data_IF_688286713738
#
_entry.id   IF_688286713738
#
_cell.length_a   1.000
_cell.length_b   1.000
_cell.length_c   1.000
_cell.angle_alpha   90.00
_cell.angle_beta   90.00
_cell.angle_gamma   90.00
#
_symmetry.space_group_name_H-M   'P 1'
#
loop_
_entity.id
_entity.type
_entity.pdbx_description
1 polymer ?
#
# COMPACT_ATOMS: atom_id res chain seq x y z
N UNK A 1 -15.98 0.98 14.57
CA UNK A 1 -14.76 0.98 13.30
C UNK A 1 -13.87 1.21 14.27
N UNK A 2 -13.90 3.05 14.07
CA UNK A 2 -12.41 3.64 14.31
C UNK A 2 -11.70 3.09 15.80
N UNK A 3 -12.78 3.23 16.42
CA UNK A 3 -12.11 3.07 18.64
C UNK A 3 -11.35 1.23 18.23
N UNK A 4 -12.10 0.29 17.35
CA UNK A 4 -10.95 -1.07 17.50
C UNK A 4 -9.70 -0.68 16.50
N UNK A 5 -9.74 -0.04 15.34
CA UNK A 5 -8.63 0.13 14.47
C UNK A 5 -7.52 1.38 15.47
N UNK A 6 -7.68 2.23 16.09
CA UNK A 6 -7.19 2.61 17.03
C UNK A 6 -6.29 1.69 18.13
N UNK A 7 -7.35 1.02 18.99
CA UNK A 7 -6.64 -0.11 20.07
C UNK A 7 -5.81 -0.98 19.31
N UNK A 8 -6.13 -1.45 18.24
CA UNK A 8 -5.25 -2.49 17.55
C UNK A 8 -3.87 -1.93 16.44
N UNK A 9 -4.12 -0.38 16.71
CA UNK A 9 -3.13 0.20 15.05
C UNK A 9 -1.38 -0.73 15.27
N UNK A 10 -1.52 -0.04 16.60
CA UNK A 10 0.04 -0.26 16.95
C UNK A 10 0.63 -1.27 17.12
N UNK A 11 -0.21 -2.55 17.75
CA UNK A 11 0.11 -3.76 17.28
C UNK A 11 -0.02 -4.37 16.15
N UNK A 12 -0.78 -4.12 15.30
CA UNK A 12 -1.10 -5.09 13.97
C UNK A 12 0.09 -4.05 12.87
N UNK A 13 0.37 -2.56 12.59
CA UNK A 13 1.38 -2.01 12.38
C UNK A 13 2.92 -2.68 13.03
N UNK A 14 3.48 -3.46 14.18
CA UNK A 14 4.16 -3.52 14.79
C UNK A 14 4.29 -5.27 14.24
N UNK A 15 3.12 -6.05 14.17
CA UNK A 15 3.20 -7.31 13.38
C UNK A 15 3.44 -6.90 12.26
N UNK A 16 2.88 -6.45 11.08
CA UNK A 16 3.44 -5.73 9.79
C UNK A 16 4.58 -5.42 9.76
N UNK A 17 5.52 -5.01 10.39
CA UNK A 17 7.07 -4.42 10.14
C UNK A 17 7.85 -5.60 10.71
N UNK A 18 7.57 -6.45 11.34
CA UNK A 18 8.39 -7.83 11.96
C UNK A 18 8.94 -8.39 10.59
N UNK A 19 10.01 -8.90 10.13
CA UNK A 19 10.04 -10.12 9.36
C UNK A 19 9.99 -11.28 9.43
N UNK A 20 9.78 -11.89 10.59
CA UNK A 20 9.24 -13.21 11.49
C UNK A 20 7.90 -12.96 11.25
N UNK A 21 6.84 -12.05 10.90
CA UNK A 21 5.29 -11.91 10.79
C UNK A 21 5.06 -12.27 9.38
N UNK A 22 4.84 -13.93 9.14
CA UNK A 22 4.44 -14.03 7.58
C UNK A 22 2.49 -13.96 7.94
N UNK A 23 2.04 -13.07 7.35
CA UNK A 23 0.48 -12.87 7.61
C UNK A 23 0.33 -13.80 7.19
N UNK A 24 -0.61 -14.68 7.77
CA UNK A 24 -1.52 -16.00 6.74
C UNK A 24 -2.35 -14.94 6.40
N UNK A 25 -2.39 -15.21 4.81
CA UNK A 25 -3.06 -15.02 3.92
C UNK A 25 -4.35 -14.19 4.40
N UNK A 26 -4.62 -13.21 5.18
CA UNK A 26 -5.58 -12.67 5.78
C UNK A 26 -6.53 -12.23 4.06
N UNK A 27 -7.51 -12.62 4.25
CA UNK A 27 -8.20 -13.26 3.05
C UNK A 27 -9.18 -11.99 3.62
N UNK A 28 -9.35 -10.86 2.30
CA UNK A 28 -9.92 -9.49 2.49
C UNK A 28 -11.19 -9.79 3.42
N UNK A 29 -12.20 -10.98 3.67
CA UNK A 29 -13.42 -10.94 4.14
C UNK A 29 -12.50 -11.11 5.41
N UNK A 30 -11.72 -11.59 5.97
CA UNK A 30 -11.13 -10.90 7.46
C UNK A 30 -10.63 -9.91 7.90
N UNK A 31 -10.36 -9.50 7.15
CA UNK A 31 -9.95 -8.00 6.92
C UNK A 31 -10.96 -7.28 7.22
N UNK A 32 -11.95 -7.16 6.07
CA UNK A 32 -13.27 -6.32 6.59
C UNK A 32 -14.08 -6.82 7.70
N UNK A 33 -14.26 -8.21 8.07
CA UNK A 33 -14.51 -8.35 8.82
C UNK A 33 -13.52 -7.88 10.65
N UNK A 34 -12.32 -7.62 10.33
CA UNK A 34 -11.52 -6.87 11.30
C UNK A 34 -11.79 -5.49 11.42
N UNK A 35 -12.11 -5.25 10.53
CA UNK A 35 -12.55 -3.79 10.53
C UNK A 35 -14.45 -3.21 10.94
N UNK A 36 -14.59 -4.42 11.31
CA UNK A 36 -16.04 -4.39 11.81
C UNK A 36 -16.32 -5.28 13.03
N UNK A 37 -14.92 -5.60 13.59
CA UNK A 37 -15.35 -5.90 14.87
C UNK A 37 -15.87 -5.34 15.88
N UNK A 38 -15.52 -3.69 15.93
CA UNK A 38 -16.17 -2.79 17.18
C UNK A 38 -17.76 -2.72 17.18
N UNK A 39 -18.44 -3.19 16.08
CA UNK A 39 -20.32 -3.46 16.05
C UNK A 39 -20.40 -5.02 16.72
N UNK A 40 -19.67 -5.83 16.08
CA UNK A 40 -20.00 -7.06 16.82
C UNK A 40 -19.58 -7.31 18.16
N UNK A 41 -18.46 -6.95 19.17
CA UNK A 41 -18.18 -7.18 20.46
C UNK A 41 -19.18 -6.02 21.05
N UNK A 42 -19.64 -4.96 20.74
CA UNK A 42 -21.00 -4.32 21.42
C UNK A 42 -22.46 -5.42 20.99
N UNK A 43 -22.41 -5.68 20.60
CA UNK A 43 -23.39 -6.82 19.62
C UNK A 43 -23.43 -8.09 20.72
N UNK A 44 -22.76 -8.40 21.31
CA UNK A 44 -22.12 -10.02 22.22
C UNK A 44 -22.25 -9.35 23.80
N UNK A 45 -22.81 -8.11 24.31
CA UNK A 45 -22.92 -7.65 25.30
C UNK A 45 -24.59 -8.42 26.32
N UNK A 46 -25.06 -9.05 25.01
CA UNK A 46 -26.32 -9.36 25.36
C UNK A 46 -26.91 -10.69 25.03
N UNK A 47 -25.87 -11.63 23.91
CA UNK A 47 -26.15 -13.00 23.76
C UNK A 47 -24.64 -13.98 23.85
N UNK A 48 -25.54 -15.25 24.08
CA UNK A 48 -24.78 -16.88 23.80
C UNK A 48 -23.32 -16.74 23.28
N UNK A 49 -22.50 -17.71 24.08
CA UNK A 49 -21.04 -18.12 23.37
C UNK A 49 -21.20 -18.80 22.00
N UNK A 50 -22.21 -19.14 21.53
CA UNK A 50 -22.40 -19.98 19.75
C UNK A 50 -22.83 -18.98 19.45
N UNK A 51 -22.43 -17.61 19.01
CA UNK A 51 -23.13 -16.82 18.25
C UNK A 51 -22.01 -16.97 17.11
N UNK A 52 -22.07 -16.43 15.98
CA UNK A 52 -21.59 -16.47 14.76
C UNK A 52 -19.70 -15.21 15.07
N UNK A 53 -20.18 -14.01 16.02
CA UNK A 53 -19.63 -13.31 16.53
C UNK A 53 -18.70 -13.78 17.34
N UNK A 54 -19.26 -14.23 18.14
CA UNK A 54 -18.44 -15.35 19.21
C UNK A 54 -16.69 -16.51 18.85
N UNK A 55 -17.29 -16.64 18.05
CA UNK A 55 -16.51 -17.53 16.77
C UNK A 55 -15.72 -16.88 16.17
N UNK A 56 -16.44 -15.39 15.63
CA UNK A 56 -15.34 -14.51 14.92
C UNK A 56 -14.55 -14.50 15.84
N UNK A 57 -14.81 -13.08 16.73
CA UNK A 57 -13.48 -12.87 17.94
C UNK A 57 -12.67 -13.85 18.29
N UNK A 58 -12.83 -15.63 18.52
CA UNK A 58 -11.81 -16.24 18.61
C UNK A 58 -10.57 -16.86 17.47
N UNK A 59 -11.14 -16.69 16.38
CA UNK A 59 -10.95 -16.42 14.88
C UNK A 59 -9.30 -15.39 14.72
N UNK A 60 -10.51 -14.17 15.64
CA UNK A 60 -9.65 -13.08 15.44
C UNK A 60 -8.24 -13.35 16.61
N UNK A 61 -8.62 -13.66 18.06
CA UNK A 61 -7.72 -13.61 18.74
C UNK A 61 -6.60 -14.68 17.96
N UNK A 62 -7.00 -15.93 17.85
CA UNK A 62 -6.02 -16.54 16.77
C UNK A 62 -5.12 -16.24 15.83
N UNK A 63 -5.73 -15.25 14.74
CA UNK A 63 -4.46 -15.01 13.84
C UNK A 63 -3.84 -13.93 14.16
N UNK A 64 -4.17 -12.77 15.59
CA UNK A 64 -3.61 -12.00 16.34
C UNK A 64 -2.52 -12.77 17.61
N UNK A 65 -2.78 -14.11 17.68
CA UNK A 65 -2.07 -14.48 18.93
C UNK A 65 -0.62 -14.54 18.91
N UNK A 66 -0.22 -14.29 17.61
CA UNK A 66 1.41 -14.08 17.60
C UNK A 66 1.73 -12.26 17.77
N UNK A 67 0.80 -11.51 17.95
CA UNK A 67 0.66 -10.16 17.54
C UNK A 67 0.62 -9.83 19.69
N UNK A 68 -0.45 -11.06 19.74
CA UNK A 68 -1.18 -10.14 21.40
C UNK A 68 -0.38 -11.28 22.46
N UNK A 69 0.34 -12.21 22.55
CA UNK A 69 1.58 -12.74 23.43
C UNK A 69 2.62 -11.80 24.04
N UNK A 70 3.04 -11.15 23.18
CA UNK A 70 4.18 -10.48 23.18
C UNK A 70 3.82 -8.93 23.45
N UNK A 71 2.39 -8.54 22.56
CA UNK A 71 1.86 -7.22 23.19
C UNK A 71 0.33 -7.39 23.43
N UNK A 72 0.37 -7.06 25.33
CA UNK A 72 -0.92 -6.76 26.20
C UNK A 72 -1.61 -6.07 25.08
N UNK A 73 -2.65 -6.54 24.81
CA UNK A 73 -3.73 -5.63 24.07
C UNK A 73 -5.10 -6.17 24.77
N UNK A 74 -5.44 -5.46 26.04
CA UNK A 74 -6.86 -5.93 26.44
C UNK A 74 -8.29 -5.84 25.43
N UNK A 75 -8.03 -6.77 24.57
CA UNK A 75 -9.51 -6.96 23.78
C UNK A 75 -10.63 -7.01 24.56
N UNK A 76 -10.60 -6.66 25.87
CA UNK A 76 -12.14 -6.77 26.98
C UNK A 76 -12.54 -5.17 26.66
N UNK A 77 -14.26 -5.44 26.87
CA UNK A 77 -14.45 -4.45 26.63
C UNK A 77 -14.02 -3.26 28.17
N UNK A 78 -13.62 -3.16 28.53
CA UNK A 78 -13.06 -1.95 30.00
C UNK A 78 -13.03 -0.80 29.24
N UNK A 79 -14.19 -0.26 29.77
CA UNK A 79 -14.60 1.27 29.91
C UNK A 79 -13.63 2.23 30.24
N UNK A 80 -11.98 1.48 30.54
CA UNK A 80 -11.09 2.26 30.62
C UNK A 80 -9.81 3.01 29.93
N UNK A 81 -9.78 2.13 29.04
CA UNK A 81 -8.49 2.09 27.94
C UNK A 81 -8.92 3.43 26.63
N UNK A 82 -8.12 4.78 27.09
CA UNK A 82 -8.28 5.93 26.49
C UNK A 82 -7.37 5.37 25.56
N UNK A 83 -8.04 5.68 23.79
CA UNK A 83 -7.72 5.55 23.02
C UNK A 83 -7.26 7.27 22.03
N UNK A 84 -6.67 7.13 21.44
CA UNK A 84 -5.82 8.57 20.85
C UNK A 84 -5.46 8.31 19.53
N UNK A 85 -5.52 9.34 18.75
CA UNK A 85 -5.16 9.32 17.49
C UNK A 85 -4.45 10.62 17.29
N UNK A 86 -2.98 10.59 16.96
CA UNK A 86 -1.66 11.61 16.93
C UNK A 86 -2.33 12.95 18.01
N UNK A 87 -2.26 12.14 19.28
CA UNK A 87 -2.25 12.68 20.40
C UNK A 87 -3.58 13.29 21.05
N UNK A 88 -4.82 12.84 19.99
CA UNK A 88 -6.14 13.35 20.54
C UNK A 88 -6.82 12.54 20.79
N UNK A 89 -7.69 12.61 22.09
CA UNK A 89 -8.62 11.59 22.54
C UNK A 89 -9.66 11.10 21.53
N UNK A 90 -10.09 10.21 21.53
CA UNK A 90 -11.61 9.54 20.61
C UNK A 90 -12.06 10.83 20.64
N UNK A 91 -12.85 10.67 21.86
CA UNK A 91 -13.95 11.76 21.91
C UNK A 91 -13.98 13.33 21.77
N UNK A 92 -12.49 13.63 21.37
CA UNK A 92 -12.05 14.83 20.61
C UNK A 92 -12.12 14.83 19.35
N UNK A 93 -11.82 13.80 18.59
CA UNK A 93 -11.76 13.79 17.17
C UNK A 93 -12.80 14.38 16.53
N UNK A 94 -12.03 15.34 15.26
CA UNK A 94 -12.96 15.83 14.36
C UNK A 94 -13.49 15.31 12.93
N UNK A 95 -13.80 16.22 12.48
CA UNK A 95 -14.36 15.12 10.82
C UNK A 95 -13.04 14.98 10.11
N UNK A 96 -11.97 15.57 10.14
CA UNK A 96 -10.18 15.97 9.48
C UNK A 96 -9.79 14.65 10.14
N UNK A 97 -9.38 14.40 11.65
CA UNK A 97 -9.11 13.18 12.03
C UNK A 97 -9.60 11.59 11.76
N UNK A 98 -10.94 11.64 11.44
CA UNK A 98 -11.79 10.69 10.79
C UNK A 98 -11.19 10.09 9.53
N UNK A 99 -11.40 11.04 8.64
CA UNK A 99 -11.22 11.06 7.16
C UNK A 99 -9.55 10.58 7.19
N UNK A 100 -8.50 11.06 7.83
CA UNK A 100 -7.10 10.45 7.97
C UNK A 100 -7.42 8.81 8.71
N UNK A 101 -8.16 8.44 9.39
CA UNK A 101 -8.05 7.41 9.96
C UNK A 101 -8.39 6.23 8.96
N UNK A 102 -9.68 6.46 8.21
CA UNK A 102 -10.35 6.26 6.77
C UNK A 102 -9.29 5.86 5.85
N UNK A 103 -8.32 6.76 5.64
CA UNK A 103 -7.36 6.76 4.47
C UNK A 103 -6.38 6.08 5.54
N UNK A 104 -5.66 5.49 6.55
CA UNK A 104 -4.67 5.05 7.07
C UNK A 104 -5.16 3.53 7.07
N UNK A 105 -6.23 3.64 7.58
CA UNK A 105 -6.89 1.72 7.36
C UNK A 105 -7.10 1.56 5.53
N UNK A 106 -7.36 2.12 4.99
CA UNK A 106 -7.28 1.94 3.16
C UNK A 106 -5.95 1.42 2.70
N UNK A 107 -5.24 2.77 3.38
CA UNK A 107 -3.63 2.34 2.90
C UNK A 107 -3.72 1.06 3.20
N UNK A 108 -3.19 0.66 4.49
CA UNK A 108 -2.93 -0.64 4.92
C UNK A 108 -3.63 -1.56 4.00
N UNK A 109 -4.98 -1.73 4.01
CA UNK A 109 -5.97 -2.03 3.14
C UNK A 109 -4.79 -3.08 1.66
N UNK A 110 -4.49 -1.70 1.20
CA UNK A 110 -4.66 -1.58 -0.40
C UNK A 110 -3.18 -1.97 -0.57
N UNK A 111 -2.33 -1.98 0.76
CA UNK A 111 -1.15 -2.51 0.82
C UNK A 111 -0.97 -3.84 0.60
N UNK A 112 -1.82 -4.43 1.45
CA UNK A 112 -1.76 -5.88 1.91
C UNK A 112 -2.20 -6.60 1.06
N UNK A 113 -3.49 -6.01 0.12
CA UNK A 113 -4.15 -6.42 -0.72
C UNK A 113 -3.55 -6.77 -2.59
N UNK A 114 -2.49 -5.37 -2.80
CA UNK A 114 -1.65 -5.87 -3.82
C UNK A 114 -0.60 -6.92 -3.51
N UNK A 115 0.14 -6.71 -2.03
CA UNK A 115 1.03 -8.06 -1.98
C UNK A 115 0.82 -9.49 -2.05
N UNK A 116 -0.67 -9.78 -1.48
CA UNK A 116 -1.18 -10.94 -1.75
C UNK A 116 -1.84 -11.31 -3.13
N UNK A 117 -2.34 -10.05 -3.78
CA UNK A 117 -2.24 -10.56 -5.20
C UNK A 117 -1.54 -10.77 -6.04
N UNK A 118 -0.24 -10.16 -5.54
CA UNK A 118 1.01 -10.08 -6.18
C UNK A 118 1.53 -11.56 -5.92
N UNK A 119 1.52 -12.23 -4.86
CA UNK A 119 1.77 -13.52 -4.67
C UNK A 119 0.92 -14.41 -5.28
N UNK A 120 -0.03 -14.07 -5.60
CA UNK A 120 -1.26 -15.39 -6.14
C UNK A 120 -0.92 -15.45 -7.97
N UNK A 121 -0.91 -14.34 -8.27
CA UNK A 121 -0.88 -14.39 -9.55
C UNK A 121 0.40 -14.15 -10.33
N UNK A 122 1.52 -14.61 -9.33
CA UNK A 122 2.65 -14.64 -10.03
C UNK A 122 3.19 -16.16 -10.81
N UNK A 123 4.01 -16.24 -11.62
CA UNK A 123 3.89 -16.96 -12.60
C UNK A 123 4.87 -17.91 -11.85
N UNK A 124 4.74 -18.88 -11.04
CA UNK A 124 5.25 -20.03 -10.55
C UNK A 124 6.79 -20.00 -10.22
N UNK A 125 7.37 -19.11 -9.43
CA UNK A 125 8.95 -19.06 -9.44
C UNK A 125 8.96 -19.42 -7.33
N UNK A 126 10.10 -20.25 -7.40
CA UNK A 126 10.22 -20.35 -5.96
C UNK A 126 10.51 -19.57 -4.85
N UNK A 127 9.94 -19.95 -4.09
CA UNK A 127 10.51 -18.92 -2.43
C UNK A 127 10.08 -17.53 -2.84
N UNK A 128 9.84 -17.41 -0.95
CA UNK A 128 9.13 -15.83 -0.76
C UNK A 128 10.74 -15.13 -0.55
N UNK A 129 10.60 -14.78 -1.97
CA UNK A 129 12.03 -14.02 -2.11
C UNK A 129 11.72 -12.18 -1.91
N UNK A 130 12.79 -11.84 -0.89
CA UNK A 130 12.77 -10.61 -0.36
C UNK A 130 12.82 -9.41 -1.35
N UNK A 131 12.98 -9.64 -2.38
CA UNK A 131 13.45 -8.62 -3.37
C UNK A 131 11.86 -8.76 -4.39
N UNK A 132 10.65 -9.60 -3.70
CA UNK A 132 9.71 -9.28 -4.61
C UNK A 132 8.59 -8.39 -3.61
N UNK A 133 8.82 -8.35 -1.88
CA UNK A 133 8.44 -7.83 -1.19
C UNK A 133 9.59 -6.30 -1.03
N UNK A 134 10.14 -6.28 -2.06
CA UNK A 134 11.16 -5.07 -2.13
C UNK A 134 10.31 -4.31 -3.77
N UNK A 135 10.24 -5.26 -4.24
CA UNK A 135 9.31 -4.66 -5.78
C UNK A 135 7.97 -4.11 -5.11
N UNK A 136 7.08 -5.06 -4.50
CA UNK A 136 5.65 -4.38 -3.81
C UNK A 136 6.25 -2.77 -3.23
N UNK A 137 6.83 -2.66 -2.00
CA UNK A 137 6.84 -1.64 -1.65
C UNK A 137 7.73 -0.39 -2.48
N UNK A 138 7.85 -0.76 -3.70
CA UNK A 138 8.28 0.27 -4.41
C UNK A 138 6.97 0.94 -5.65
N UNK A 139 6.55 0.38 -5.02
CA UNK A 139 4.83 0.74 -4.96
C UNK A 139 4.36 1.81 -4.57
N UNK A 140 4.72 1.97 -3.26
CA UNK A 140 4.61 3.18 -2.11
C UNK A 140 5.68 4.03 -1.62
N UNK A 141 5.28 5.05 -1.03
CA UNK A 141 6.30 5.93 -0.59
C UNK A 141 6.93 5.69 0.90
N UNK A 142 6.76 4.34 0.84
CA UNK A 142 7.39 3.99 2.10
C UNK A 142 7.03 2.33 2.01
N UNK A 143 7.78 1.41 3.08
CA UNK A 143 7.63 0.04 3.11
C UNK A 143 5.99 -0.31 3.31
N UNK A 144 5.75 -1.38 3.04
CA UNK A 144 4.04 -1.92 3.29
C UNK A 144 3.53 -2.07 4.20
N UNK A 145 4.15 -2.54 5.68
CA UNK A 145 4.32 -1.98 6.57
C UNK A 145 4.35 -0.52 7.32
N UNK A 146 4.37 0.30 7.02
CA UNK A 146 5.02 1.73 7.50
C UNK A 146 3.63 2.41 6.71
N UNK A 147 2.38 3.04 7.20
CA UNK A 147 1.96 4.02 6.91
C UNK A 147 1.40 5.54 7.87
N UNK A 148 2.12 6.11 7.09
CA UNK A 148 2.28 7.25 7.82
C UNK A 148 0.85 8.30 7.30
N UNK A 149 0.30 9.26 7.41
CA UNK A 149 -0.92 9.69 7.26
C UNK A 149 0.04 11.30 6.01
N UNK A 150 1.19 11.57 6.97
CA UNK A 150 2.18 12.91 6.03
C UNK A 150 2.25 11.91 4.46
N UNK A 151 2.47 11.19 4.07
CA UNK A 151 2.29 10.52 2.84
C UNK A 151 1.08 10.00 2.05
N UNK A 152 -0.08 10.78 3.09
CA UNK A 152 -1.33 10.60 2.31
C UNK A 152 -1.20 10.96 0.51
N UNK A 153 -0.73 12.14 0.48
CA UNK A 153 -0.78 13.04 -0.86
C UNK A 153 0.08 12.48 -1.85
N UNK A 154 1.10 11.04 -1.02
CA UNK A 154 2.18 10.40 -1.81
C UNK A 154 1.88 9.48 -3.04
N UNK A 155 3.05 8.67 -3.34
CA UNK A 155 2.88 7.62 -3.99
C UNK A 155 2.03 7.46 -5.50
N UNK A 156 1.62 6.63 -5.53
CA UNK A 156 0.19 6.79 -6.94
C UNK A 156 -1.05 7.84 -6.73
N UNK A 157 -1.25 8.16 -5.34
CA UNK A 157 -2.01 9.38 -5.26
C UNK A 157 -1.63 10.67 -5.09
N UNK A 158 -0.37 10.66 -5.58
CA UNK A 158 0.74 12.32 -5.84
C UNK A 158 -0.40 12.91 -7.12
N UNK A 159 -0.97 14.33 -6.88
CA UNK A 159 -1.28 15.05 -7.59
C UNK A 159 -0.58 15.50 -9.33
N UNK A 160 0.45 15.48 -9.21
CA UNK A 160 2.00 15.86 -9.81
C UNK A 160 1.99 14.57 -11.04
N UNK A 161 1.65 14.06 -11.79
CA UNK A 161 1.72 12.67 -13.18
C UNK A 161 3.50 12.73 -12.61
N UNK A 162 4.26 13.29 -12.43
CA UNK A 162 5.77 13.78 -12.65
C UNK A 162 6.28 12.76 -10.87
N UNK A 163 5.92 13.18 -10.21
CA UNK A 163 6.33 12.60 -8.67
C UNK A 163 5.69 11.59 -8.83
N UNK A 164 4.50 11.03 -9.51
CA UNK A 164 3.65 10.01 -9.43
C UNK A 164 4.16 8.55 -9.98
N UNK A 165 4.87 9.55 -11.09
CA UNK A 165 5.54 8.49 -12.49
C UNK A 165 6.52 7.26 -11.70
N UNK A 166 7.07 7.09 -10.87
CA UNK A 166 8.24 6.48 -10.33
C UNK A 166 7.38 5.30 -9.86
N UNK A 167 6.33 5.71 -9.32
CA UNK A 167 5.10 4.63 -8.11
C UNK A 167 4.56 3.66 -9.66
N UNK A 168 3.76 4.50 -9.88
CA UNK A 168 3.22 4.01 -11.49
C UNK A 168 4.51 2.82 -12.43
N UNK A 169 5.13 3.25 -12.66
CA UNK A 169 6.63 2.39 -13.39
C UNK A 169 6.26 1.31 -12.52
N UNK A 170 6.89 1.48 -11.29
CA UNK A 170 7.72 0.13 -10.26
C UNK A 170 6.07 -0.92 -9.88
N UNK A 171 4.23 -0.83 -10.38
CA UNK A 171 3.27 -1.21 -10.52
C UNK A 171 3.61 -1.57 -11.68
N UNK A 172 3.43 -0.78 -12.76
CA UNK A 172 3.87 -2.03 -14.13
C UNK A 172 4.65 -2.64 -14.20
N UNK A 173 5.96 -2.58 -13.56
CA UNK A 173 6.56 -3.72 -14.02
C UNK A 173 6.27 -5.13 -13.05
N UNK A 174 5.57 -4.75 -11.85
CA UNK A 174 5.02 -5.85 -10.87
C UNK A 174 4.31 -6.40 -11.79
N UNK A 175 2.88 -6.15 -12.33
CA UNK A 175 1.82 -6.48 -12.81
C UNK A 175 2.35 -7.39 -14.54
N UNK A 176 3.45 -6.97 -15.14
CA UNK A 176 4.20 -7.57 -16.11
C UNK A 176 4.67 -8.99 -15.37
N UNK A 177 4.64 -9.00 -14.51
CA UNK A 177 5.49 -10.38 -13.86
C UNK A 177 3.97 -11.51 -13.79
N UNK A 178 2.67 -11.24 -14.02
CA UNK A 178 1.76 -11.95 -13.73
C UNK A 178 1.40 -12.82 -14.56
N UNK A 179 0.42 -13.49 -14.00
CA UNK A 179 0.07 -14.70 -15.19
C UNK A 179 -1.11 -14.07 -15.92
N UNK A 180 -1.44 -14.65 -16.91
CA UNK A 180 -2.61 -14.38 -17.74
C UNK A 180 -2.54 -13.52 -18.61
N UNK A 181 -3.34 -12.84 -19.65
CA UNK A 181 -3.23 -11.86 -20.93
C UNK A 181 -3.47 -10.29 -20.37
N UNK A 182 -2.58 -9.52 -20.82
CA UNK A 182 -2.02 -8.42 -20.44
C UNK A 182 -2.66 -7.23 -21.41
N UNK A 183 -3.27 -5.92 -20.95
CA UNK A 183 -3.16 -5.21 -21.51
C UNK A 183 -1.97 -4.53 -22.44
N UNK A 184 -1.96 -3.89 -23.97
CA UNK A 184 -1.04 -4.30 -24.73
C UNK A 184 -0.22 -3.33 -23.71
N UNK A 185 -0.72 -2.16 -23.25
CA UNK A 185 -0.11 -0.99 -22.80
C UNK A 185 1.06 -1.64 -21.49
N UNK A 186 0.34 -2.57 -20.70
CA UNK A 186 1.70 -3.34 -19.89
C UNK A 186 2.03 -4.18 -20.37
N UNK A 187 2.06 -5.12 -21.15
CA UNK A 187 2.75 -5.98 -21.59
C UNK A 187 3.83 -5.57 -22.50
N UNK A 188 3.60 -4.50 -23.44
CA UNK A 188 4.76 -4.24 -24.08
C UNK A 188 6.17 -4.17 -23.24
N UNK A 189 7.51 -4.73 -23.54
CA UNK A 189 8.51 -3.55 -23.12
C UNK A 189 8.88 -2.54 -23.63
N UNK A 190 8.89 -1.97 -22.86
CA UNK A 190 9.28 -0.17 -23.52
C UNK A 190 11.09 0.30 -23.36
N UNK A 191 10.88 0.25 -24.79
CA UNK A 191 12.50 0.93 -25.06
C UNK A 191 12.93 2.35 -24.74
N UNK A 192 11.72 3.33 -24.44
CA UNK A 192 12.35 4.65 -23.81
C UNK A 192 11.71 4.90 -22.71
N UNK A 193 12.62 5.39 -21.86
CA UNK A 193 12.77 5.64 -20.65
C UNK A 193 12.20 7.23 -20.22
N UNK A 194 11.61 7.54 -21.22
CA UNK A 194 10.99 9.10 -20.84
C UNK A 194 9.74 8.92 -21.53
N UNK A 195 9.10 9.28 -20.09
CA UNK A 195 7.42 8.85 -19.89
C UNK A 195 6.77 10.71 -20.03
N UNK A 196 6.01 10.79 -20.93
CA UNK A 196 4.95 11.89 -21.54
C UNK A 196 3.54 11.78 -20.27
N UNK A 197 3.45 12.98 -20.32
CA UNK A 197 1.76 13.12 -19.22
C UNK A 197 0.98 12.12 -19.86
N UNK A 198 0.59 12.27 -20.94
CA UNK A 198 -0.51 11.60 -21.19
C UNK A 198 -0.40 10.13 -21.37
N UNK A 199 1.08 9.68 -21.28
CA UNK A 199 1.21 8.04 -21.43
C UNK A 199 1.32 7.54 -19.85
N UNK A 200 1.53 8.64 -19.23
CA UNK A 200 1.34 7.83 -17.35
C UNK A 200 -0.01 8.12 -17.06
N UNK A 201 -1.21 8.61 -17.64
CA UNK A 201 -2.53 8.97 -17.34
C UNK A 201 -3.19 7.61 -18.01
N UNK A 202 -2.90 7.30 -19.45
CA UNK A 202 -3.07 5.73 -19.80
C UNK A 202 -2.66 5.06 -19.22
N UNK A 203 -1.52 5.10 -18.72
CA UNK A 203 -0.56 3.59 -18.05
C UNK A 203 -1.51 3.55 -16.68
N UNK A 204 -1.72 4.59 -16.00
CA UNK A 204 -2.66 4.61 -14.59
C UNK A 204 -4.07 4.32 -14.83
N UNK A 205 -4.77 4.62 -15.83
CA UNK A 205 -6.20 3.64 -16.16
C UNK A 205 -5.92 2.35 -16.09
N UNK A 206 -4.94 2.02 -17.53
CA UNK A 206 -5.30 0.65 -17.65
C UNK A 206 -4.69 -0.41 -16.22
N UNK A 207 -3.36 0.50 -15.41
CA UNK A 207 -3.08 -0.64 -14.67
C UNK A 207 -4.36 -0.87 -13.20
N UNK A 208 -5.16 0.42 -13.18
CA UNK A 208 -5.97 0.60 -12.56
C UNK A 208 -7.27 -0.65 -12.54
N UNK A 209 -7.14 -0.72 -13.56
CA UNK A 209 -8.56 -1.82 -14.51
C UNK A 209 -7.92 -3.13 -14.28
N UNK A 210 -6.76 -3.48 -14.84
CA UNK A 210 -6.00 -4.49 -14.69
C UNK A 210 -5.99 -5.48 -13.12
N UNK A 211 -5.54 -4.09 -12.29
CA UNK A 211 -5.83 -4.46 -11.09
C UNK A 211 -6.81 -5.12 -10.66
N UNK A 212 -7.95 -4.24 -10.83
CA UNK A 212 -8.88 -4.71 -9.99
C UNK A 212 -9.86 -5.98 -10.51
N UNK A 213 -9.89 -5.94 -12.14
CA UNK A 213 -9.88 -7.18 -12.82
C UNK A 213 -9.12 -9.02 -12.42
N UNK A 214 -7.85 -8.76 -12.05
CA UNK A 214 -7.39 -9.63 -12.03
C UNK A 214 -7.52 -9.86 -9.80
N UNK A 215 -7.69 -8.59 -9.00
CA UNK A 215 -8.31 -8.94 -7.80
C UNK A 215 -9.74 -9.14 -7.80
N UNK A 216 -10.83 -8.85 -8.44
CA UNK A 216 -11.96 -9.69 -8.58
C UNK A 216 -11.69 -11.21 -9.25
N UNK A 217 -10.98 -11.40 -9.98
CA UNK A 217 -10.59 -13.30 -10.42
C UNK A 217 -10.17 -13.82 -9.38
N UNK A 218 -8.73 -13.11 -8.77
CA UNK A 218 -8.73 -14.36 -7.41
C UNK A 218 -9.67 -14.48 -6.78
N UNK A 219 -10.43 -12.91 -6.07
CA UNK A 219 -11.02 -13.09 -4.86
C UNK A 219 -12.66 -13.22 -4.64
N UNK A 220 -12.88 -12.68 -5.85
CA UNK A 220 -14.44 -12.73 -6.06
C UNK A 220 -14.97 -11.59 -5.61
N UNK A 221 -14.30 -10.71 -5.43
CA UNK A 221 -14.96 -9.24 -4.30
C UNK A 221 -14.00 -8.13 -4.96
N UNK A 222 -13.98 -7.11 -4.93
CA UNK A 222 -13.68 -5.18 -5.24
C UNK A 222 -12.50 -5.07 -4.07
N UNK A 223 -11.57 -5.11 -5.17
CA UNK A 223 -10.28 -4.41 -3.91
C UNK A 223 -10.74 -2.89 -3.13
N UNK A 224 -9.68 -2.61 -2.46
CA UNK A 224 -9.78 -1.72 -2.12
C UNK A 224 -8.38 -0.42 -2.99
N UNK A 225 -8.75 0.94 -2.93
CA UNK A 225 -8.10 1.36 -3.79
C UNK A 225 -7.71 2.82 -3.31
N UNK A 226 -6.51 3.13 -3.89
CA UNK A 226 -5.39 4.27 -3.22
C UNK A 226 -6.60 5.29 -3.09
N UNK A 227 -6.46 6.13 -1.95
CA UNK A 227 -7.40 7.32 -1.25
C UNK A 227 -6.73 8.16 -1.69
N UNK A 228 -7.24 9.07 -1.46
CA UNK A 228 -6.37 10.80 -2.22
C UNK A 228 -7.27 10.94 -0.63
N UNK A 229 -6.25 12.02 -0.32
CA UNK A 229 -7.06 12.92 0.93
C UNK A 229 -6.94 14.19 0.61
N UNK A 230 -8.06 14.62 1.14
CA UNK A 230 -8.41 16.16 0.44
C UNK A 230 -7.96 17.19 1.33
N UNK A 231 -7.13 16.93 2.51
CA UNK A 231 -6.42 17.84 2.90
C UNK A 231 -5.15 17.91 2.79
N UNK A 232 -4.28 18.43 2.81
CA UNK A 232 -2.63 18.15 3.42
C UNK A 232 -2.44 17.83 4.95
N UNK A 233 -2.55 16.90 5.25
CA UNK A 233 -2.26 16.34 6.67
C UNK A 233 -0.80 17.23 7.37
N UNK A 234 -0.88 17.81 8.77
CA UNK A 234 -0.09 18.53 9.59
C UNK A 234 1.07 18.14 9.85
N UNK A 235 1.34 16.40 9.46
CA UNK A 235 2.59 15.71 9.62
C UNK A 235 3.89 15.90 8.68
N UNK A 236 4.92 16.37 8.78
CA UNK A 236 6.15 16.38 8.23
C UNK A 236 6.47 14.85 7.88
N UNK A 237 5.92 14.40 6.67
CA UNK A 237 6.63 13.05 6.04
C UNK A 237 7.82 13.32 4.99
N UNK A 238 8.85 12.71 4.69
CA UNK A 238 10.07 12.65 4.19
C UNK A 238 10.27 11.35 3.88
N UNK A 239 9.53 11.33 2.43
CA UNK A 239 9.64 10.18 1.58
C UNK A 239 11.13 9.40 1.95
N UNK A 240 11.60 8.06 1.88
CA UNK A 240 12.57 7.79 1.92
C UNK A 240 13.30 7.75 1.07
N UNK A 241 14.23 8.61 0.99
CA UNK A 241 15.43 8.63 -0.51
C UNK A 241 15.22 7.56 -1.32
N UNK A 242 14.69 7.70 -2.69
CA UNK A 242 14.91 6.84 -3.71
C UNK A 242 16.76 7.75 -4.29
N UNK A 243 17.38 6.91 -3.99
CA UNK A 243 18.70 7.14 -4.85
C UNK A 243 18.55 6.29 -6.42
N UNK A 244 17.49 6.68 -7.47
CA UNK A 244 17.50 6.23 -8.46
C UNK A 244 16.96 7.34 -9.28
N UNK A 245 17.41 7.67 -10.35
CA UNK A 245 16.84 8.92 -11.48
C UNK A 245 16.65 10.64 -10.85
N UNK A 246 17.14 10.57 -9.69
CA UNK A 246 17.18 12.38 -9.64
C UNK A 246 18.21 12.78 -10.22
N UNK A 247 19.40 12.00 -10.41
CA UNK A 247 20.40 12.60 -11.02
C UNK A 247 20.34 12.33 -12.47
N UNK A 248 19.43 11.49 -13.52
CA UNK A 248 19.81 11.02 -14.54
C UNK A 248 18.61 12.58 -15.16
N UNK A 249 17.82 13.27 -14.69
CA UNK A 249 16.82 14.26 -14.65
C UNK A 249 17.31 15.93 -14.72
N UNK A 250 18.34 15.61 -13.85
CA UNK A 250 19.49 16.79 -13.09
C UNK A 250 20.25 16.85 -14.50
N UNK A 251 21.08 15.89 -14.89
CA UNK A 251 21.84 16.41 -15.87
C UNK A 251 21.21 16.60 -17.39
N UNK A 252 19.82 16.53 -17.65
CA UNK A 252 19.07 16.73 -18.62
C UNK A 252 18.59 18.20 -18.46
N UNK A 253 17.92 18.66 -17.56
CA UNK A 253 17.81 20.33 -17.31
C UNK A 253 19.09 21.05 -17.45
N UNK A 254 19.82 20.26 -16.96
CA UNK A 254 21.93 21.39 -17.23
C UNK A 254 22.02 21.14 -18.84
N UNK A 255 21.36 20.09 -19.41
CA UNK A 255 21.83 19.97 -20.92
C UNK A 255 20.81 21.04 -21.75
N UNK A 256 19.34 20.86 -21.45
CA UNK A 256 18.76 22.35 -22.05
C UNK A 256 19.18 23.40 -21.75
N UNK A 257 19.38 23.56 -20.03
CA UNK A 257 20.07 25.02 -20.62
C UNK A 257 21.39 25.64 -20.78
N UNK A 258 22.01 25.04 -21.05
CA UNK A 258 23.29 24.98 -21.87
C UNK A 258 23.41 24.53 -23.31
N UNK A 259 22.28 24.10 -24.00
CA UNK A 259 22.25 23.61 -25.29
C UNK A 259 21.63 25.45 -26.22
N UNK A 260 23.36 26.54 -26.31
CA UNK A 260 23.42 27.30 -27.35
C UNK A 260 24.78 27.04 -27.61
N UNK A 261 25.13 27.12 -28.58
CA UNK A 261 26.70 26.04 -29.48
C UNK A 261 27.29 25.13 -28.42
N UNK A 262 27.38 24.31 -29.12
CA UNK A 262 28.70 23.48 -30.51
C UNK A 262 28.39 22.62 -30.86
N UNK A 263 28.17 22.11 -32.12
CA UNK A 263 28.60 21.32 -33.08
C UNK A 263 29.76 20.77 -33.05
N UNK A 264 30.06 19.59 -33.02
CA UNK A 264 31.41 18.67 -33.78
C UNK A 264 30.91 17.17 -33.34
N UNK A 265 31.59 16.52 -33.95
CA UNK A 265 31.13 15.23 -34.57
C UNK A 265 32.25 14.66 -33.95
N UNK A 266 32.11 13.10 -32.77
CA UNK A 266 32.91 12.03 -32.78
C UNK A 266 32.09 10.76 -32.33
N UNK A 267 32.60 9.90 -33.56
CA UNK A 267 32.22 8.37 -33.77
C UNK A 267 33.53 7.88 -32.48
N UNK A 268 32.47 7.00 -31.73
CA UNK A 268 33.21 5.50 -31.43
C UNK A 268 33.12 4.30 -31.21
N UNK A 269 33.63 3.61 -31.24
CA UNK A 269 33.42 2.37 -31.71
C UNK A 269 32.88 1.58 -30.63
N UNK A 270 32.55 0.04 -31.17
CA UNK A 270 32.47 -1.16 -30.82
C UNK A 270 33.33 -1.58 -29.68
N UNK A 271 33.67 -2.23 -28.90
CA UNK A 271 34.35 -3.43 -28.26
C UNK A 271 33.69 -4.17 -27.75
N UNK A 272 33.45 -5.96 -28.61
CA UNK A 272 33.06 -7.26 -27.78
C UNK A 272 34.33 -7.30 -26.87
N UNK A 273 34.03 -7.92 -26.14
CA UNK A 273 35.17 -9.23 -25.39
C UNK A 273 34.13 -9.52 -24.02
#
# INVERSE_FOLDING_TARGET
MFKFWLRIRLPMLACLSSPLYSPSVLDQNSWKMFLSLDYLVKANEWENPTTKAAVRGAKMKEILAGCFNEIKVELGGGEGTSVSWRGKHYEALTAIDHQEIVWEISEVAFRLELATLDQMAQIAGPNHDTSRETAVSRCFAGPISIVDVGSANMGLAYPNWYDRAPYLCSLWRLMQTWMGSKPDIIAKDRTSWLWTEVEIYELKKALAEYYVDNFFLYFGQPPTLPWYLPHNPQTSFVPMRRFVAKQQLLMFMLIFQNGSSFFGPYSFFMYEN
#
